data_IF_172068951301
#
_entry.id   IF_172068951301
#
_cell.length_a   1.000
_cell.length_b   1.000
_cell.length_c   1.000
_cell.angle_alpha   90.00
_cell.angle_beta   90.00
_cell.angle_gamma   90.00
#
_symmetry.space_group_name_H-M   'P 1'
#
loop_
_entity.id
_entity.type
_entity.pdbx_description
1 polymer ?
#
# COMPACT_ATOMS: atom_id res chain seq x y z
N UNK A 1 -15.30 -33.01 4.95
CA UNK A 1 -15.22 -31.69 4.35
C UNK A 1 -13.81 -30.87 4.29
N UNK A 2 -13.02 -31.60 3.28
CA UNK A 2 -11.47 -30.85 3.79
C UNK A 2 -11.86 -29.60 2.66
N UNK A 3 -11.78 -28.83 3.27
CA UNK A 3 -11.07 -27.32 2.01
C UNK A 3 -10.09 -27.51 1.67
N UNK A 4 -10.22 -27.59 0.25
CA UNK A 4 -9.02 -27.63 -0.52
C UNK A 4 -8.55 -26.25 -0.37
N UNK A 5 -7.38 -25.79 0.45
CA UNK A 5 -5.99 -24.67 -0.01
C UNK A 5 -6.14 -24.73 -1.60
N UNK A 6 -6.27 -24.28 -2.16
CA UNK A 6 -5.64 -23.84 -3.94
C UNK A 6 -4.23 -22.80 -3.00
N UNK A 7 -3.38 -23.18 -3.97
CA UNK A 7 -2.10 -23.00 -3.78
C UNK A 7 -2.17 -21.42 -3.78
N UNK A 8 -2.01 -20.47 -2.82
CA UNK A 8 -2.07 -18.69 -3.21
C UNK A 8 -1.05 -18.41 -3.38
N UNK A 9 -1.35 -18.08 -5.20
CA UNK A 9 -0.20 -17.48 -5.93
C UNK A 9 0.37 -16.18 -5.43
N UNK A 10 1.74 -16.48 -4.84
CA UNK A 10 2.27 -15.28 -3.99
C UNK A 10 2.21 -13.75 -4.84
N UNK A 11 2.32 -13.28 -6.00
CA UNK A 11 1.94 -12.14 -6.12
C UNK A 11 0.61 -11.78 -6.23
N UNK A 12 0.03 -12.90 -5.87
CA UNK A 12 -1.65 -12.20 -5.60
C UNK A 12 -1.75 -11.99 -3.88
N UNK A 13 -0.77 -12.72 -3.06
CA UNK A 13 -1.02 -12.38 -1.68
C UNK A 13 -0.17 -11.55 -1.39
N UNK A 14 0.61 -11.12 -2.34
CA UNK A 14 1.84 -9.44 -2.07
C UNK A 14 0.45 -8.66 -2.83
N UNK A 15 -0.17 -8.63 -3.97
CA UNK A 15 -1.01 -7.49 -4.11
C UNK A 15 -2.68 -6.87 -3.01
N UNK A 16 -2.87 -8.47 -2.25
CA UNK A 16 -3.58 -7.92 -1.24
C UNK A 16 -3.35 -7.54 -0.38
N UNK A 17 -1.95 -7.94 0.49
CA UNK A 17 -1.38 -7.15 1.17
C UNK A 17 -0.69 -5.45 0.99
N UNK A 18 -0.52 -4.92 -0.25
CA UNK A 18 0.07 -3.68 -0.48
C UNK A 18 -1.51 -2.92 -0.36
N UNK A 19 -2.53 -3.56 -0.92
CA UNK A 19 -3.94 -2.67 -0.74
C UNK A 19 -4.09 -2.34 0.34
N UNK A 20 -4.17 -3.37 1.77
CA UNK A 20 -4.29 -3.37 2.76
C UNK A 20 -3.44 -2.40 3.92
N UNK A 21 -2.48 -2.38 2.89
CA UNK A 21 -1.37 -1.60 3.98
C UNK A 21 -1.62 -0.22 3.55
N UNK A 22 -2.06 -0.19 2.04
CA UNK A 22 -2.27 1.75 1.21
C UNK A 22 -3.31 2.43 2.24
N UNK A 23 -4.67 1.39 1.87
CA UNK A 23 -5.75 1.54 2.69
C UNK A 23 -5.85 2.24 4.06
N UNK A 24 -4.85 0.91 4.90
CA UNK A 24 -4.69 1.63 6.21
C UNK A 24 -4.03 3.07 6.59
N UNK A 25 -3.17 2.89 5.97
CA UNK A 25 -2.06 4.16 5.94
C UNK A 25 -3.06 5.65 5.17
N UNK A 26 -4.45 5.25 4.26
CA UNK A 26 -5.06 6.05 3.81
C UNK A 26 -5.93 7.02 5.14
N UNK A 27 -6.11 5.78 5.84
CA UNK A 27 -7.16 5.76 6.90
C UNK A 27 -6.63 6.12 8.29
N UNK A 28 -5.61 5.75 8.46
CA UNK A 28 -4.61 6.29 9.91
C UNK A 28 -3.72 7.61 9.63
N UNK A 29 -3.19 8.10 8.47
CA UNK A 29 -2.55 8.70 7.93
C UNK A 29 -0.95 8.21 8.45
N UNK A 30 0.21 9.09 9.08
CA UNK A 30 1.39 8.50 8.80
C UNK A 30 1.71 7.73 9.96
N UNK A 31 2.38 6.62 9.93
CA UNK A 31 2.46 5.61 10.83
C UNK A 31 4.01 4.89 10.06
N UNK A 32 4.70 4.58 11.40
CA UNK A 32 5.76 3.86 11.38
C UNK A 32 5.52 2.17 11.03
N UNK A 33 6.46 1.54 10.56
CA UNK A 33 6.74 0.39 9.80
C UNK A 33 6.39 -0.56 10.52
N UNK A 34 6.55 -0.91 12.64
CA UNK A 34 5.72 -1.39 12.62
C UNK A 34 4.30 -1.12 13.36
N UNK A 35 4.13 0.12 13.36
CA UNK A 35 2.61 -0.06 13.99
C UNK A 35 2.01 -0.69 12.40
N UNK A 36 2.41 -0.20 11.03
CA UNK A 36 1.62 -0.72 10.11
C UNK A 36 1.31 -2.19 9.96
N UNK A 37 3.02 -3.41 10.55
CA UNK A 37 2.96 -4.49 10.36
C UNK A 37 2.00 -5.11 11.54
N UNK A 38 1.49 -4.10 12.42
CA UNK A 38 0.38 -4.73 13.97
C UNK A 38 -0.83 -4.65 13.16
N UNK A 39 -1.35 -3.53 12.96
CA UNK A 39 -2.78 -3.09 12.33
C UNK A 39 -2.85 -3.92 11.61
N UNK A 40 -1.92 -4.52 10.05
CA UNK A 40 -2.53 -5.58 9.13
C UNK A 40 -2.11 -6.47 9.47
N UNK A 41 -1.71 -7.07 11.04
CA UNK A 41 -1.10 -8.70 11.04
C UNK A 41 0.17 -9.02 10.31
N UNK A 42 1.00 -8.38 9.88
CA UNK A 42 2.13 -8.71 8.83
C UNK A 42 3.37 -8.83 9.43
N UNK A 43 3.89 -9.83 9.03
CA UNK A 43 4.82 -10.16 9.97
C UNK A 43 5.92 -8.65 9.31
N UNK A 44 7.21 -8.83 9.86
CA UNK A 44 8.08 -7.25 9.87
C UNK A 44 8.34 -7.73 8.32
N UNK A 45 9.52 -8.94 7.61
CA UNK A 45 9.65 -9.16 6.43
C UNK A 45 8.28 -8.86 5.68
N UNK A 46 7.53 -9.37 5.89
CA UNK A 46 6.12 -9.22 4.57
C UNK A 46 5.97 -7.20 4.75
N UNK A 47 5.77 -7.11 6.12
CA UNK A 47 5.77 -5.23 5.86
C UNK A 47 6.72 -4.42 5.02
N UNK A 48 7.81 -4.93 5.38
CA UNK A 48 9.33 -4.19 4.97
C UNK A 48 9.19 -4.27 3.08
N UNK A 49 8.76 -5.44 2.55
CA UNK A 49 8.37 -6.20 1.16
C UNK A 49 7.15 -4.95 0.65
N UNK A 50 6.26 -4.49 0.85
CA UNK A 50 5.19 -4.12 0.79
C UNK A 50 5.22 -2.91 0.72
N UNK A 51 5.90 -2.42 1.94
CA UNK A 51 6.30 -0.56 1.85
C UNK A 51 7.29 -0.37 0.63
N UNK A 52 8.61 -1.27 0.62
CA UNK A 52 9.09 -1.03 -0.38
C UNK A 52 8.90 -0.74 -2.06
N UNK A 53 7.88 -1.91 -2.26
CA UNK A 53 6.63 -1.78 -3.54
C UNK A 53 6.37 -0.71 -3.56
N UNK A 54 5.38 -0.55 -3.00
CA UNK A 54 4.59 1.34 -2.69
C UNK A 54 5.45 2.28 -2.77
N UNK A 55 6.18 2.08 -1.70
CA UNK A 55 7.68 3.23 -2.07
C UNK A 55 7.45 3.28 -3.77
N UNK A 56 8.20 2.07 -4.13
CA UNK A 56 8.79 2.64 -5.74
C UNK A 56 7.80 2.86 -6.08
N UNK A 57 6.09 2.37 -6.41
CA UNK A 57 5.29 2.89 -7.16
C UNK A 57 5.09 4.32 -6.78
N UNK A 58 5.47 4.94 -6.10
CA UNK A 58 4.56 6.67 -5.54
C UNK A 58 3.45 6.54 -5.09
N UNK A 59 3.04 5.08 -4.25
CA UNK A 59 2.07 5.50 -3.84
C UNK A 59 1.91 5.58 -1.97
N UNK A 60 3.32 5.66 -1.69
CA UNK A 60 3.34 5.82 -0.27
C UNK A 60 4.89 6.51 -0.56
N UNK A 61 5.14 7.44 0.73
CA UNK A 61 6.29 8.24 0.69
C UNK A 61 6.87 7.72 2.09
N UNK A 62 8.46 7.92 2.24
CA UNK A 62 8.81 7.38 3.49
C UNK A 62 9.47 9.04 3.75
N UNK A 63 9.27 9.53 5.07
CA UNK A 63 10.02 10.31 5.66
C UNK A 63 11.08 10.18 6.87
N UNK A 64 12.16 10.90 7.24
CA UNK A 64 12.75 10.76 8.76
C UNK A 64 12.15 11.86 9.72
N UNK A 65 11.64 11.25 10.38
CA UNK A 65 10.56 12.64 11.70
C UNK A 65 11.63 12.96 12.32
N UNK A 66 11.35 14.34 12.61
CA UNK A 66 12.00 15.20 13.31
C UNK A 66 12.61 14.78 14.62
N UNK A 67 13.45 15.77 15.42
CA UNK A 67 14.00 15.51 16.46
C UNK A 67 13.06 15.03 17.83
N UNK A 68 11.03 15.36 17.64
CA UNK A 68 10.53 15.06 18.66
C UNK A 68 9.67 13.79 18.44
N UNK A 69 10.06 12.79 17.68
CA UNK A 69 9.63 11.66 17.99
C UNK A 69 10.08 10.68 18.73
N UNK A 70 9.72 10.29 19.46
CA UNK A 70 10.00 9.40 20.83
C UNK A 70 10.04 8.09 19.95
N UNK A 71 9.74 7.48 19.27
CA UNK A 71 9.85 6.70 18.83
C UNK A 71 11.21 5.94 18.05
N UNK A 72 12.10 4.64 18.14
CA UNK A 72 13.19 4.74 17.96
C UNK A 72 13.14 4.36 16.47
N UNK A 73 12.30 4.31 16.08
CA UNK A 73 12.09 3.82 14.43
C UNK A 73 12.37 5.20 13.42
N UNK A 74 13.48 4.60 12.39
CA UNK A 74 14.04 5.92 11.65
C UNK A 74 12.91 6.70 10.71
N UNK A 75 12.08 5.90 10.23
CA UNK A 75 11.12 5.90 9.28
C UNK A 75 9.73 6.36 9.65
N UNK A 76 8.63 7.00 9.18
CA UNK A 76 7.65 7.04 8.88
C UNK A 76 6.85 7.14 7.53
N UNK A 77 5.58 6.43 7.29
CA UNK A 77 5.61 6.03 6.00
C UNK A 77 3.73 6.46 6.20
N UNK A 78 3.84 7.46 4.88
CA UNK A 78 2.13 8.24 4.91
C UNK A 78 1.82 7.50 2.92
N UNK A 79 0.72 7.61 2.76
CA UNK A 79 -0.24 7.54 1.56
C UNK A 79 -0.24 8.68 0.49
N UNK A 80 1.00 8.33 -0.33
CA UNK A 80 0.62 9.62 -1.18
C UNK A 80 -0.66 10.43 -1.45
N UNK A 81 -1.09 11.24 -1.35
CA UNK A 81 -2.85 12.10 -1.03
C UNK A 81 -2.61 12.76 -2.43
N UNK A 82 -1.66 12.93 -3.06
CA UNK A 82 -1.34 14.01 -4.14
C UNK A 82 -0.75 13.26 -5.16
N UNK A 83 -1.08 12.03 -5.58
CA UNK A 83 -1.79 11.22 -6.71
C UNK A 83 -2.85 12.08 -6.74
N UNK A 84 -3.09 12.97 -7.74
CA UNK A 84 -3.90 14.14 -7.91
C UNK A 84 -5.06 13.78 -9.45
N UNK A 85 -4.47 12.53 -9.66
CA UNK A 85 -5.49 11.97 -11.41
C UNK A 85 -4.87 10.52 -11.37
N UNK A 86 -6.32 9.76 -11.17
CA UNK A 86 -6.41 8.23 -11.76
C UNK A 86 -7.28 8.34 -13.04
N UNK A 87 -6.45 7.46 -14.18
CA UNK A 87 -6.83 7.26 -15.60
C UNK A 87 -7.16 6.01 -15.56
N UNK A 88 -8.50 6.06 -16.24
CA UNK A 88 -8.81 4.26 -16.22
C UNK A 88 -9.48 4.41 -17.96
N UNK A 89 -9.27 3.35 -18.41
CA UNK A 89 -9.29 2.92 -19.56
C UNK A 89 -10.30 2.11 -19.84
N UNK A 90 -11.29 1.96 -20.67
CA UNK A 90 -12.25 0.52 -20.98
C UNK A 90 -11.79 0.82 -22.65
N UNK A 91 -11.58 -0.52 -23.05
CA UNK A 91 -11.38 -0.88 -24.28
C UNK A 91 -11.83 -1.87 -25.15
N UNK A 92 -12.83 -1.35 -25.65
CA UNK A 92 -14.31 -1.98 -26.75
C UNK A 92 -13.53 -2.14 -27.80
N UNK A 93 -14.05 -2.72 -28.76
CA UNK A 93 -14.08 -3.25 -30.24
C UNK A 93 -14.74 -2.50 -31.01
N UNK A 94 -14.91 -0.85 -30.51
CA UNK A 94 -15.41 -0.56 -31.35
C UNK A 94 -14.91 1.19 -31.21
N UNK A 95 -14.69 1.34 -29.65
CA UNK A 95 -14.58 2.54 -29.19
C UNK A 95 -13.21 2.18 -27.93
N UNK A 96 -12.67 3.21 -27.91
CA UNK A 96 -11.89 3.62 -26.52
C UNK A 96 -12.39 4.15 -25.49
N UNK A 97 -13.13 4.30 -24.33
CA UNK A 97 -13.05 5.31 -23.69
C UNK A 97 -11.99 5.15 -22.44
N UNK A 98 -11.80 7.04 -22.15
CA UNK A 98 -10.82 7.29 -21.28
C UNK A 98 -11.30 7.94 -19.98
N UNK A 99 -10.90 7.63 -18.79
CA UNK A 99 -12.02 8.57 -18.00
C UNK A 99 -10.57 9.09 -16.93
N UNK A 100 -10.60 10.24 -16.46
CA UNK A 100 -9.86 10.70 -15.48
C UNK A 100 -10.20 11.10 -14.32
N UNK A 101 -10.11 10.83 -13.07
CA UNK A 101 -10.86 11.37 -11.70
C UNK A 101 -9.54 11.48 -11.11
N UNK A 102 -9.68 12.40 -9.93
CA UNK A 102 -9.54 12.75 -8.47
C UNK A 102 -9.37 11.65 -7.76
N UNK A 103 -8.29 11.40 -6.92
CA UNK A 103 -8.71 10.24 -6.12
C UNK A 103 -8.32 11.16 -4.32
#
# INVERSE_FOLDING_TARGET
MKKSKSPAIPSMLRAINERRVLDGLRESGALHAAEIARINGLSRPTTSLVLKSLTQSGLVQEYFPGESDSKRAKSVFEAVSDVKIGLGIDIGAKFIRVALGDL
#
